data_IF_678235335747
#
_entry.id   IF_678235335747
#
_cell.length_a   1.000
_cell.length_b   1.000
_cell.length_c   1.000
_cell.angle_alpha   90.00
_cell.angle_beta   90.00
_cell.angle_gamma   90.00
#
_symmetry.space_group_name_H-M   'P 1'
#
loop_
_entity.id
_entity.type
_entity.pdbx_description
1 polymer ?
#
# COMPACT_ATOMS: atom_id res chain seq x y z
N UNK A 1 -13.61 -28.56 45.60
CA UNK A 1 -12.75 -28.06 45.57
C UNK A 1 -11.76 -29.28 44.46
N UNK A 2 -11.67 -28.90 43.07
CA UNK A 2 -11.43 -27.71 42.51
C UNK A 2 -12.24 -27.76 40.73
N UNK A 3 -12.06 -26.88 40.50
CA UNK A 3 -12.70 -26.74 38.77
C UNK A 3 -11.50 -26.48 38.50
N UNK A 4 -11.20 -26.93 37.18
CA UNK A 4 -9.82 -27.04 36.37
C UNK A 4 -9.95 -25.74 35.57
N UNK A 5 -10.13 -24.68 35.96
CA UNK A 5 -9.86 -23.48 34.68
C UNK A 5 -9.04 -23.69 33.82
N UNK A 6 -9.55 -23.45 32.28
CA UNK A 6 -9.29 -23.00 31.54
C UNK A 6 -7.78 -22.76 31.21
N UNK A 7 -7.51 -24.27 30.39
CA UNK A 7 -6.48 -23.81 29.15
C UNK A 7 -7.26 -23.79 28.03
N UNK A 8 -7.78 -22.38 27.73
CA UNK A 8 -7.77 -21.79 26.44
C UNK A 8 -6.63 -21.72 25.94
N UNK A 9 -6.31 -22.80 25.02
CA UNK A 9 -4.93 -22.40 23.96
C UNK A 9 -5.86 -21.45 22.37
N UNK A 10 -5.38 -20.07 23.00
CA UNK A 10 -5.39 -19.04 22.23
C UNK A 10 -4.24 -19.90 21.07
N UNK A 11 -5.09 -20.27 19.99
CA UNK A 11 -4.61 -20.59 18.77
C UNK A 11 -4.24 -18.95 18.18
N UNK A 12 -2.78 -18.79 17.99
CA UNK A 12 -2.31 -16.99 17.22
C UNK A 12 -4.06 -16.90 16.15
N UNK A 13 -4.69 -15.92 16.88
CA UNK A 13 -5.52 -16.02 15.76
C UNK A 13 -4.92 -14.95 14.74
N UNK A 14 -4.93 -15.27 13.36
CA UNK A 14 -4.02 -15.11 12.23
C UNK A 14 -4.63 -13.59 12.04
N UNK A 15 -4.10 -12.69 12.93
CA UNK A 15 -4.31 -10.74 12.89
C UNK A 15 -3.50 -10.48 11.70
N UNK A 16 -3.55 -9.56 10.96
CA UNK A 16 -3.61 -9.07 9.77
C UNK A 16 -2.07 -8.88 9.75
N UNK A 17 -1.01 -8.96 9.61
CA UNK A 17 0.15 -8.46 10.10
C UNK A 17 0.49 -7.23 9.84
N UNK A 18 -0.57 -6.25 9.14
CA UNK A 18 -0.02 -5.06 8.44
C UNK A 18 -1.48 -4.40 8.19
N UNK A 19 -1.60 -3.11 8.15
CA UNK A 19 -2.56 -2.49 8.01
C UNK A 19 -2.55 -1.73 6.97
N UNK A 20 -1.24 -1.22 6.18
CA UNK A 20 -1.23 -0.55 5.16
C UNK A 20 0.06 -0.95 4.86
N UNK A 21 -0.13 -1.10 3.19
CA UNK A 21 1.10 -1.39 2.26
C UNK A 21 1.28 0.07 1.57
N UNK A 22 2.65 0.46 1.33
CA UNK A 22 3.35 1.52 0.73
C UNK A 22 4.42 1.26 -0.05
N UNK A 23 3.59 1.08 -1.50
CA UNK A 23 3.77 1.42 -2.63
C UNK A 23 4.15 2.36 -3.32
N UNK A 24 5.42 2.65 -3.95
CA UNK A 24 6.29 4.20 -3.95
C UNK A 24 7.29 4.05 -4.82
N UNK A 25 8.05 4.89 -5.24
CA UNK A 25 9.38 4.50 -6.13
C UNK A 25 10.56 5.17 -5.40
N UNK A 26 11.23 4.60 -4.71
CA UNK A 26 12.32 4.88 -3.52
C UNK A 26 13.41 5.93 -4.39
N UNK A 27 13.59 5.89 -5.44
CA UNK A 27 14.47 6.87 -6.44
C UNK A 27 14.12 8.59 -6.42
N UNK A 28 12.66 8.37 -6.27
CA UNK A 28 11.48 9.83 -6.05
C UNK A 28 11.34 10.25 -4.99
N UNK A 29 11.46 9.46 -3.83
CA UNK A 29 11.04 9.27 -2.34
C UNK A 29 11.74 9.21 -0.80
N UNK A 30 13.21 9.13 -1.57
CA UNK A 30 13.80 9.01 -0.70
C UNK A 30 14.32 9.77 -0.11
N UNK A 31 13.27 9.83 1.69
CA UNK A 31 13.61 10.95 2.15
C UNK A 31 12.43 11.97 2.80
N UNK A 32 11.15 11.89 1.58
CA UNK A 32 10.37 12.65 1.88
C UNK A 32 8.87 12.06 2.56
N UNK A 33 7.84 11.68 1.72
CA UNK A 33 6.71 11.28 1.91
C UNK A 33 6.00 9.87 2.07
N UNK A 34 7.18 8.77 1.74
CA UNK A 34 6.88 7.60 1.90
C UNK A 34 7.47 7.24 3.59
N UNK A 35 8.27 8.19 3.87
CA UNK A 35 8.97 7.57 5.00
C UNK A 35 8.67 8.27 6.19
N UNK A 36 7.88 9.89 5.69
CA UNK A 36 6.97 10.57 6.69
C UNK A 36 6.14 9.76 6.86
N UNK A 37 4.84 9.17 5.67
CA UNK A 37 3.43 8.27 5.88
C UNK A 37 3.38 7.05 6.80
N UNK A 38 4.70 5.94 6.52
CA UNK A 38 5.45 4.78 7.43
C UNK A 38 5.76 5.45 9.06
N UNK A 39 6.15 6.57 9.22
CA UNK A 39 6.62 7.01 10.78
C UNK A 39 5.23 7.24 11.31
N UNK A 40 4.20 8.52 10.55
CA UNK A 40 3.23 8.65 10.90
C UNK A 40 2.29 7.97 11.03
N UNK A 41 1.80 6.60 10.35
CA UNK A 41 0.95 6.23 10.63
C UNK A 41 1.00 4.98 11.64
N UNK A 42 2.51 4.38 12.14
CA UNK A 42 3.06 3.88 13.22
C UNK A 42 3.02 4.82 14.36
N UNK A 43 3.10 6.12 14.20
CA UNK A 43 2.79 6.89 15.49
C UNK A 43 1.46 6.78 15.87
N UNK A 44 0.26 6.43 14.81
CA UNK A 44 -0.91 6.68 15.34
C UNK A 44 -1.41 5.22 15.41
N UNK A 45 -0.87 4.34 15.59
CA UNK A 45 -0.66 2.64 16.17
C UNK A 45 -1.33 2.27 14.74
N UNK A 46 -1.04 2.53 13.78
CA UNK A 46 -1.16 1.29 12.31
C UNK A 46 -0.10 0.81 12.29
N UNK A 47 0.07 -0.50 11.38
CA UNK A 47 1.52 -1.19 11.24
C UNK A 47 1.24 -1.34 9.42
N UNK A 48 2.23 0.04 9.53
CA UNK A 48 2.62 0.00 7.53
C UNK A 48 3.38 -0.98 7.17
N UNK A 49 3.41 -1.28 6.10
CA UNK A 49 5.12 -1.76 5.61
C UNK A 49 5.03 -1.16 4.64
N UNK A 50 6.73 -0.83 4.48
CA UNK A 50 7.17 0.02 3.58
C UNK A 50 8.67 -0.89 2.84
N UNK A 51 8.94 -1.12 1.73
CA UNK A 51 9.79 -2.60 1.63
C UNK A 51 10.88 -2.21 2.44
N UNK A 52 11.40 -0.75 2.02
CA UNK A 52 12.83 -0.16 2.35
C UNK A 52 13.13 0.23 4.10
N UNK A 53 11.91 -0.20 4.62
CA UNK A 53 11.87 0.15 6.28
C UNK A 53 11.86 -1.43 7.03
N UNK A 54 11.32 -2.38 6.08
CA UNK A 54 10.43 -3.84 6.71
C UNK A 54 11.27 -4.84 6.33
N UNK A 55 12.19 -4.65 4.80
CA UNK A 55 12.82 -5.90 4.65
C UNK A 55 14.43 -5.76 4.82
N UNK A 56 15.02 -7.18 5.27
CA UNK A 56 16.35 -6.82 5.89
C UNK A 56 17.25 -7.97 4.02
N UNK A 57 18.50 -7.62 4.56
CA UNK A 57 19.54 -8.05 3.27
C UNK A 57 19.40 -9.45 3.15
N UNK A 58 19.28 -10.27 1.80
CA UNK A 58 19.18 -11.24 1.84
C UNK A 58 17.75 -12.32 1.82
N UNK A 59 16.19 -11.31 1.97
CA UNK A 59 14.64 -11.19 1.64
C UNK A 59 14.47 -11.89 0.06
N UNK A 60 13.69 -12.65 -0.07
CA UNK A 60 13.49 -13.10 -1.52
C UNK A 60 12.04 -11.59 -1.85
N UNK A 61 13.01 -10.93 -2.71
CA UNK A 61 12.00 -9.80 -2.69
C UNK A 61 10.93 -9.81 -3.44
N UNK A 62 10.28 -10.38 -4.43
CA UNK A 62 8.98 -10.65 -4.67
C UNK A 62 8.20 -11.28 -3.94
N UNK A 63 8.48 -13.13 -2.84
CA UNK A 63 8.10 -13.65 -1.82
C UNK A 63 7.43 -12.92 -0.74
N UNK A 64 8.28 -11.78 0.03
CA UNK A 64 7.91 -11.23 0.83
C UNK A 64 6.82 -9.98 0.75
N UNK A 65 7.43 -9.29 -0.77
CA UNK A 65 6.45 -8.36 -1.18
C UNK A 65 4.93 -8.79 -0.92
N UNK A 66 4.61 -9.89 -1.94
CA UNK A 66 3.87 -10.41 -1.84
C UNK A 66 2.99 -10.96 -1.09
N UNK A 67 3.54 -11.62 0.29
CA UNK A 67 2.81 -12.30 1.20
C UNK A 67 2.41 -11.24 2.00
N UNK A 68 3.15 -9.66 2.07
CA UNK A 68 2.69 -8.38 2.50
C UNK A 68 1.85 -8.18 1.93
N UNK A 69 1.65 -7.29 1.05
CA UNK A 69 0.62 -6.99 0.12
C UNK A 69 -0.59 -7.52 0.87
N UNK A 70 -0.76 -9.46 0.16
CA UNK A 70 -2.03 -10.29 0.61
C UNK A 70 -2.18 -9.62 1.92
N UNK A 71 -1.27 -9.71 3.01
CA UNK A 71 -1.47 -9.78 4.76
C UNK A 71 -2.38 -8.33 4.74
N UNK A 72 -1.87 -7.00 4.11
CA UNK A 72 -1.91 -5.55 4.01
C UNK A 72 -3.35 -5.75 4.06
N UNK A 73 -4.86 -4.74 4.79
CA UNK A 73 -5.70 -4.34 4.59
C UNK A 73 -6.11 -3.15 3.24
N UNK A 74 -4.80 -1.99 3.57
CA UNK A 74 -4.80 -1.20 2.24
C UNK A 74 -4.29 -0.69 1.52
N UNK A 75 -3.59 -0.83 0.17
CA UNK A 75 -2.53 -0.57 -0.40
C UNK A 75 -2.59 1.53 -0.54
N UNK A 76 -1.70 1.91 -0.14
CA UNK A 76 -0.83 3.69 -0.78
C UNK A 76 -0.33 3.45 -1.91
N UNK A 77 -0.80 3.93 -2.88
CA UNK A 77 0.05 4.31 -4.20
C UNK A 77 0.76 5.31 -4.08
N UNK A 78 2.02 5.85 -4.27
CA UNK A 78 2.64 7.13 -4.10
C UNK A 78 2.89 7.36 -5.83
N UNK A 79 2.08 7.90 -6.41
CA UNK A 79 2.75 8.06 -8.08
C UNK A 79 3.73 9.23 -7.75
N UNK A 80 4.79 9.05 -8.33
CA UNK A 80 5.75 9.68 -8.28
C UNK A 80 6.28 10.31 -9.93
N UNK A 81 6.86 11.30 -10.29
CA UNK A 81 7.44 11.73 -11.88
C UNK A 81 8.15 10.43 -12.42
N UNK A 82 8.62 9.56 -11.39
CA UNK A 82 9.48 7.85 -12.52
C UNK A 82 9.03 6.27 -11.77
N UNK A 83 8.26 6.48 -11.24
CA UNK A 83 6.83 5.16 -11.02
C UNK A 83 6.80 4.76 -11.70
N UNK A 84 6.19 5.17 -12.66
CA UNK A 84 5.78 4.24 -14.01
C UNK A 84 6.59 3.61 -14.96
N UNK A 85 8.22 3.89 -14.65
CA UNK A 85 9.13 2.95 -15.32
C UNK A 85 9.87 2.24 -14.22
N UNK A 86 9.24 1.59 -13.27
CA UNK A 86 9.80 1.09 -12.39
C UNK A 86 9.09 -0.03 -12.56
N UNK A 87 9.38 -1.09 -13.18
CA UNK A 87 9.22 -2.64 -13.10
C UNK A 87 8.44 -3.38 -11.56
N UNK A 88 9.00 -3.25 -10.46
CA UNK A 88 8.30 -3.15 -9.43
C UNK A 88 7.58 -2.66 -8.60
N UNK A 89 7.39 -1.48 -8.87
CA UNK A 89 6.47 0.01 -8.60
C UNK A 89 5.28 -0.69 -9.15
N UNK A 90 4.93 -0.76 -10.57
CA UNK A 90 4.05 -1.35 -11.11
C UNK A 90 3.56 -3.04 -11.05
N UNK A 91 4.56 -3.81 -10.50
CA UNK A 91 4.67 -5.12 -9.97
C UNK A 91 3.19 -5.20 -8.97
N UNK A 92 3.85 -4.35 -7.74
CA UNK A 92 3.28 -4.04 -6.72
C UNK A 92 2.38 -3.14 -6.82
N UNK A 93 1.68 -2.20 -7.56
CA UNK A 93 0.87 -1.97 -7.87
C UNK A 93 -0.58 -3.25 -8.66
N UNK A 94 0.07 -3.80 -9.79
CA UNK A 94 -0.86 -4.72 -9.89
C UNK A 94 -0.97 -6.03 -8.81
N UNK A 95 -0.44 -6.03 -8.07
CA UNK A 95 -0.37 -7.05 -7.21
C UNK A 95 -1.53 -7.02 -6.32
N UNK A 96 -1.39 -5.44 -5.89
CA UNK A 96 -2.75 -4.42 -5.05
C UNK A 96 -4.12 -4.79 -5.70
N UNK A 97 -4.26 -4.36 -7.26
CA UNK A 97 -5.57 -4.74 -7.72
C UNK A 97 -6.11 -6.07 -7.85
N UNK A 98 -5.26 -6.78 -7.72
CA UNK A 98 -5.42 -8.60 -8.34
C UNK A 98 -5.84 -9.18 -6.87
N UNK A 99 -5.22 -8.60 -6.01
CA UNK A 99 -6.17 -8.64 -4.53
C UNK A 99 -7.13 -8.08 -4.23
N UNK A 100 -7.79 -7.51 -4.75
CA UNK A 100 -8.52 -6.36 -4.72
C UNK A 100 -8.39 -5.47 -3.34
N UNK A 101 -7.30 -5.05 -2.95
CA UNK A 101 -6.90 -4.08 -1.80
C UNK A 101 -7.79 -2.54 -2.30
N UNK A 102 -8.45 -2.10 -1.21
CA UNK A 102 -8.16 -0.85 -1.11
C UNK A 102 -7.40 -0.15 -1.44
N UNK A 103 -7.26 0.63 -2.59
CA UNK A 103 -6.00 0.95 -3.10
C UNK A 103 -6.71 2.74 -2.98
N UNK A 104 -5.22 3.33 -2.13
CA UNK A 104 -5.79 4.77 -1.86
C UNK A 104 -4.28 5.63 -2.67
N UNK A 105 -4.65 6.58 -4.11
CA UNK A 105 -3.29 6.90 -4.78
C UNK A 105 -3.00 8.16 -4.23
N UNK A 106 -1.56 8.56 -4.10
CA UNK A 106 -1.31 9.43 -3.75
C UNK A 106 -0.41 10.15 -4.77
N UNK A 107 -0.62 11.32 -5.46
CA UNK A 107 0.00 11.98 -6.66
C UNK A 107 0.95 12.92 -6.64
N UNK A 108 2.10 12.43 -6.48
CA UNK A 108 3.41 13.32 -6.06
C UNK A 108 3.94 14.14 -7.12
N UNK A 109 4.21 15.54 -7.43
CA UNK A 109 4.52 16.32 -8.33
C UNK A 109 3.71 15.67 -9.73
N UNK A 110 2.86 14.64 -10.12
CA UNK A 110 2.28 14.21 -11.14
C UNK A 110 0.64 14.29 -11.08
N UNK A 111 0.07 14.89 -11.99
CA UNK A 111 -1.26 14.68 -12.92
C UNK A 111 -1.64 13.02 -13.02
N UNK A 112 -2.81 12.54 -12.59
CA UNK A 112 -3.28 10.96 -13.24
C UNK A 112 -2.99 11.00 -14.73
N UNK A 113 -3.50 12.33 -15.12
CA UNK A 113 -3.40 11.79 -16.71
C UNK A 113 -1.61 11.64 -17.34
N UNK A 114 -0.64 12.19 -16.82
CA UNK A 114 0.60 12.08 -17.29
C UNK A 114 0.91 10.35 -17.00
N UNK A 115 0.52 9.67 -16.21
CA UNK A 115 0.45 8.46 -15.59
C UNK A 115 0.10 7.85 -16.69
N UNK A 116 1.18 6.93 -17.66
CA UNK A 116 1.36 5.55 -18.45
C UNK A 116 2.50 5.00 -18.16
N UNK A 117 2.32 3.70 -18.76
CA UNK A 117 3.46 2.59 -18.38
C UNK A 117 4.32 2.81 -19.54
N UNK A 118 5.98 3.27 -18.62
CA UNK A 118 7.15 3.92 -19.31
C UNK A 118 8.14 2.68 -19.30
N UNK A 119 7.91 1.37 -19.46
CA UNK A 119 8.55 0.30 -19.13
C UNK A 119 9.36 0.19 -21.05
N UNK A 120 10.37 -0.89 -21.08
CA UNK A 120 11.57 -0.94 -22.36
C UNK A 120 10.62 -1.71 -22.76
N UNK A 121 10.93 -2.16 -24.34
CA UNK A 121 10.30 -3.30 -24.92
C UNK A 121 10.52 -4.61 -25.08
N UNK A 122 11.84 -4.47 -23.61
CA UNK A 122 11.62 -6.09 -23.47
C UNK A 122 10.54 -6.68 -22.26
N UNK A 123 9.55 -5.82 -21.63
CA UNK A 123 8.39 -6.48 -21.28
C UNK A 123 7.68 -7.47 -21.91
N UNK A 124 7.28 -8.39 -21.51
CA UNK A 124 5.89 -9.66 -22.24
C UNK A 124 4.85 -8.24 -22.25
N UNK A 125 4.57 -8.68 -23.18
CA UNK A 125 2.74 -8.12 -23.76
C UNK A 125 2.18 -8.69 -22.39
N UNK A 126 1.97 -9.52 -22.21
CA UNK A 126 1.02 -9.91 -20.78
C UNK A 126 1.32 -9.29 -19.99
N UNK A 127 2.64 -8.58 -19.75
CA UNK A 127 3.13 -8.11 -17.97
C UNK A 127 2.52 -6.40 -18.63
N UNK A 128 2.63 -6.14 -19.84
CA UNK A 128 2.23 -4.34 -20.40
C UNK A 128 0.47 -4.66 -20.27
N UNK A 129 -0.10 -5.28 -20.53
CA UNK A 129 -1.11 -5.73 -20.41
C UNK A 129 -1.74 -5.68 -18.50
N UNK A 130 -1.17 -6.63 -18.12
CA UNK A 130 -1.47 -6.72 -16.71
C UNK A 130 -1.19 -4.99 -15.86
N UNK A 131 -0.07 -4.69 -16.54
CA UNK A 131 0.21 -3.41 -15.67
C UNK A 131 -0.51 -1.90 -15.65
N UNK A 132 -0.46 -2.05 -17.39
CA UNK A 132 -1.58 -0.95 -17.96
C UNK A 132 -3.61 -0.93 -17.06
N UNK A 133 -3.54 -2.41 -16.94
CA UNK A 133 -4.76 -2.06 -16.42
C UNK A 133 -4.81 -1.44 -14.45
N UNK A 134 -3.91 -2.39 -13.99
CA UNK A 134 -4.11 -1.48 -12.66
C UNK A 134 -3.35 -0.75 -12.63
N UNK A 135 -2.80 -0.04 -13.17
CA UNK A 135 -2.72 1.84 -13.44
C UNK A 135 -4.16 2.49 -14.03
N UNK A 136 -4.89 1.84 -14.33
CA UNK A 136 -6.04 2.26 -15.29
C UNK A 136 -6.84 2.20 -13.94
N UNK A 137 -6.80 1.21 -13.05
CA UNK A 137 -8.12 0.93 -11.64
C UNK A 137 -7.31 1.96 -10.56
N UNK A 138 -6.33 2.08 -10.35
CA UNK A 138 -5.61 3.28 -9.31
C UNK A 138 -5.60 4.97 -9.71
N UNK A 139 -5.61 4.94 -10.93
CA UNK A 139 -5.34 6.24 -11.43
C UNK A 139 -6.73 7.21 -11.58
N UNK A 140 -8.18 6.31 -11.36
CA UNK A 140 -8.89 7.41 -10.86
C UNK A 140 -10.20 6.33 -10.72
N UNK A 141 -9.56 6.25 -9.21
CA UNK A 141 -9.96 6.14 -7.96
C UNK A 141 -9.81 7.39 -7.00
N UNK A 142 -10.75 8.00 -5.79
CA UNK A 142 -10.70 9.22 -5.59
C UNK A 142 -9.10 9.56 -5.05
N UNK A 143 -8.71 10.20 -5.11
CA UNK A 143 -6.66 10.29 -4.52
C UNK A 143 -6.79 11.32 -4.18
N UNK A 144 -5.30 11.28 -3.42
CA UNK A 144 -4.43 12.92 -2.88
C UNK A 144 -3.54 13.13 -3.77
N UNK A 145 -3.81 14.92 -4.00
CA UNK A 145 -2.76 15.63 -4.82
C UNK A 145 -1.77 15.98 -3.79
N UNK A 146 -0.35 16.03 -4.16
CA UNK A 146 0.65 16.81 -3.48
C UNK A 146 1.68 17.50 -4.20
N UNK A 147 1.78 18.51 -3.80
CA UNK A 147 3.34 19.64 -4.60
C UNK A 147 4.22 19.14 -3.22
N UNK A 148 5.30 19.07 -3.65
CA UNK A 148 6.70 18.67 -2.49
C UNK A 148 7.17 20.06 -2.20
N UNK A 149 6.78 21.00 -3.12
CA UNK A 149 7.21 22.20 -2.95
C UNK A 149 6.62 23.48 -2.25
N UNK A 150 5.45 23.23 -2.32
CA UNK A 150 4.77 24.00 -1.46
C UNK A 150 4.09 23.39 -0.56
N UNK A 151 3.12 21.98 -0.74
CA UNK A 151 2.23 21.34 0.05
C UNK A 151 2.10 21.68 1.50
N UNK A 152 0.95 21.55 2.20
CA UNK A 152 0.76 21.08 3.87
C UNK A 152 1.08 19.75 3.88
N UNK A 153 2.40 19.26 4.61
CA UNK A 153 2.35 17.80 4.86
C UNK A 153 2.01 17.64 5.85
N UNK A 154 1.31 18.41 7.23
CA UNK A 154 0.35 17.88 7.85
C UNK A 154 -0.96 17.33 7.23
N UNK A 155 -1.65 18.31 6.52
CA UNK A 155 -2.86 18.71 5.80
C UNK A 155 -2.77 16.91 4.93
N UNK A 156 -1.74 16.98 4.71
CA UNK A 156 -1.34 15.72 3.84
C UNK A 156 -1.43 14.07 4.42
N UNK A 157 -0.72 13.99 5.79
CA UNK A 157 -0.89 13.19 6.47
C UNK A 157 -1.94 13.06 7.38
N UNK A 158 -2.96 13.82 7.41
CA UNK A 158 -4.15 14.44 8.03
C UNK A 158 -5.02 13.23 7.10
N UNK A 159 -5.18 13.81 5.72
CA UNK A 159 -6.12 13.11 4.67
C UNK A 159 -5.65 11.81 4.16
N UNK A 160 -4.01 11.16 4.63
CA UNK A 160 -4.11 10.05 4.52
C UNK A 160 -4.32 8.73 5.41
N UNK A 161 -4.53 9.51 6.49
CA UNK A 161 -4.53 8.82 8.03
C UNK A 161 -6.63 8.91 7.77
N UNK A 162 -7.21 10.14 7.50
CA UNK A 162 -8.65 9.31 7.60
C UNK A 162 -8.95 8.75 6.31
N UNK A 163 -8.36 8.41 5.12
CA UNK A 163 -8.38 7.98 3.96
C UNK A 163 -8.13 6.73 4.39
N UNK A 164 -7.11 6.23 5.09
CA UNK A 164 -6.76 4.60 5.68
C UNK A 164 -8.24 4.32 6.60
N UNK A 165 -8.08 4.90 7.56
CA UNK A 165 -9.24 4.86 8.63
C UNK A 165 -10.48 4.26 8.53
N UNK A 166 -10.70 4.92 7.44
CA UNK A 166 -12.08 4.64 6.68
C UNK A 166 -12.36 3.60 6.43
N UNK A 167 -11.31 3.11 5.40
CA UNK A 167 -11.29 1.97 4.53
C UNK A 167 -10.98 0.74 5.56
N UNK A 168 -10.23 0.97 6.69
CA UNK A 168 -10.22 -0.15 7.38
C UNK A 168 -11.73 -0.33 8.34
N UNK A 169 -12.19 0.39 8.96
CA UNK A 169 -13.47 0.32 9.91
C UNK A 169 -14.98 -0.37 8.52
N UNK A 170 -14.46 0.09 6.93
CA UNK A 170 -15.48 -0.26 6.13
C UNK A 170 -14.89 -1.82 5.66
N UNK A 171 -13.82 -2.12 5.98
CA UNK A 171 -13.34 -3.32 5.46
C UNK A 171 -14.01 -4.47 7.26
N UNK A 172 -13.96 -3.65 8.23
CA UNK A 172 -14.37 -4.90 9.59
C UNK A 172 -15.93 -4.34 9.43
N UNK A 173 -16.88 -4.02 9.28
CA UNK A 173 -18.35 -3.96 9.23
C UNK A 173 -18.68 -4.98 8.03
N UNK A 174 -17.82 -5.71 6.93
CA UNK A 174 -18.52 -6.60 5.99
C UNK A 174 -18.27 -8.45 6.22
N UNK A 175 -17.38 -8.40 7.22
CA UNK A 175 -17.03 -9.25 8.25
C UNK A 175 -17.65 -9.64 9.32
N UNK A 176 -18.83 -8.59 9.38
CA UNK A 176 -19.61 -9.71 10.96
C UNK A 176 -20.49 -10.54 10.43
N UNK A 177 -20.34 -11.31 10.96
CA UNK A 177 -21.18 -12.91 10.54
C UNK A 177 -22.68 -12.50 10.56
N UNK A 178 -23.38 -13.00 9.38
CA UNK A 178 -24.92 -12.97 9.45
C UNK A 178 -25.26 -14.28 9.97
N UNK A 179 -26.63 -13.72 11.62
CA UNK A 179 -26.57 -14.22 12.24
C UNK A 179 -28.03 -15.61 11.69
#
# INVERSE_FOLDING_TARGET
>A
HYFDTTQFIISPIPYPRCDVFINYRGVDTRGSIAGLLYDHFARIGLRPFLDSANMKPGDKLFGEIEESIRSCKVGIAVFSPRYCRSYFCLHELALMVENKKKIIPIFVDVRPSELHVELNRNCPEKEMERFNWALGEAKYTVGLTFDSSNGDWSELLRKASTAVIDNLVAGEAVEMPGN
#
